data_IF_912844341335
#
_entry.id   IF_912844341335
#
_cell.length_a   1.000
_cell.length_b   1.000
_cell.length_c   1.000
_cell.angle_alpha   90.00
_cell.angle_beta   90.00
_cell.angle_gamma   90.00
#
_symmetry.space_group_name_H-M   'P 1'
#
loop_
_entity.id
_entity.type
_entity.pdbx_description
1 polymer ?
#
# COMPACT_ATOMS: atom_id res chain seq x y z
N UNK A 1 -12.32 26.97 -22.51
CA UNK A 1 -11.21 26.49 -21.65
C UNK A 1 -11.05 25.10 -22.50
N UNK A 2 -9.53 25.25 -22.74
CA UNK A 2 -9.69 24.40 -23.33
C UNK A 2 -8.83 23.10 -23.01
N UNK A 3 -9.17 22.11 -24.05
CA UNK A 3 -8.49 20.36 -23.71
C UNK A 3 -6.96 20.74 -22.98
N UNK A 4 -6.52 21.81 -23.37
CA UNK A 4 -5.17 21.47 -23.19
C UNK A 4 -4.62 21.32 -21.58
N UNK A 5 -5.50 22.44 -20.51
CA UNK A 5 -5.55 22.09 -19.41
C UNK A 5 -6.02 20.71 -18.56
N UNK A 6 -6.59 19.80 -19.08
CA UNK A 6 -7.00 18.19 -19.40
C UNK A 6 -6.03 17.66 -19.14
N UNK A 7 -5.48 18.02 -20.35
CA UNK A 7 -3.85 16.90 -21.10
C UNK A 7 -2.26 17.47 -19.71
N UNK A 8 -2.77 18.98 -19.14
CA UNK A 8 -1.78 19.26 -18.59
C UNK A 8 -1.41 18.56 -16.76
N UNK A 9 -3.31 18.60 -16.72
CA UNK A 9 -3.63 17.42 -15.59
C UNK A 9 -3.25 16.11 -15.55
N UNK A 10 -3.76 15.61 -16.78
CA UNK A 10 -2.94 14.00 -17.11
C UNK A 10 -2.02 13.99 -17.20
N UNK A 11 -0.77 14.54 -17.82
CA UNK A 11 0.53 14.60 -17.22
C UNK A 11 1.01 14.41 -15.95
N UNK A 12 0.61 15.66 -15.76
CA UNK A 12 0.94 15.51 -13.67
C UNK A 12 0.32 14.38 -13.29
N UNK A 13 -0.60 13.86 -13.23
CA UNK A 13 -1.52 12.48 -13.07
C UNK A 13 -0.26 11.53 -13.48
N UNK A 14 -0.12 11.13 -14.34
CA UNK A 14 0.96 10.05 -14.91
C UNK A 14 2.53 10.31 -14.14
N UNK A 15 2.68 11.38 -14.12
CA UNK A 15 4.35 11.25 -13.57
C UNK A 15 4.31 11.33 -11.90
N UNK A 16 2.70 11.47 -11.65
CA UNK A 16 2.66 11.10 -9.91
C UNK A 16 3.05 9.66 -9.64
N UNK A 17 2.11 9.17 -10.83
CA UNK A 17 1.74 7.58 -11.00
C UNK A 17 3.18 7.03 -11.05
N UNK A 18 4.07 7.45 -11.49
CA UNK A 18 5.06 6.88 -12.09
C UNK A 18 6.25 7.05 -10.94
N UNK A 19 6.22 8.26 -9.90
CA UNK A 19 6.75 8.53 -8.54
C UNK A 19 6.31 7.15 -7.84
N UNK A 20 4.77 7.17 -7.84
CA UNK A 20 4.20 6.41 -6.45
C UNK A 20 5.26 4.53 -7.24
N UNK A 21 5.45 4.26 -8.47
CA UNK A 21 5.36 2.91 -8.86
C UNK A 21 6.48 2.49 -8.75
N UNK A 22 7.70 4.20 -8.39
CA UNK A 22 9.15 3.78 -8.10
C UNK A 22 9.00 3.58 -6.32
N UNK A 23 8.37 4.56 -6.09
CA UNK A 23 8.14 4.20 -4.11
C UNK A 23 8.06 2.33 -3.92
N UNK A 24 6.98 1.64 -4.66
CA UNK A 24 6.45 0.52 -4.69
C UNK A 24 7.58 -0.60 -4.41
N UNK A 25 8.45 -0.58 -5.84
CA UNK A 25 9.47 -1.09 -5.87
C UNK A 25 10.62 -0.80 -4.73
N UNK A 26 10.75 0.48 -4.42
CA UNK A 26 11.83 0.58 -3.39
C UNK A 26 11.29 0.07 -2.26
N UNK A 27 9.71 0.00 -1.51
CA UNK A 27 9.48 -0.85 -1.26
C UNK A 27 9.49 -2.32 -1.08
N UNK A 28 9.68 -2.55 -2.00
CA UNK A 28 10.32 -4.65 -2.03
C UNK A 28 11.54 -4.60 -1.51
N UNK A 29 12.53 -4.03 -1.78
CA UNK A 29 14.12 -3.41 -1.52
C UNK A 29 14.11 -3.65 0.04
N UNK A 30 13.43 -2.35 0.56
CA UNK A 30 13.05 -2.37 1.90
C UNK A 30 12.90 -3.42 2.56
N UNK A 31 11.34 -4.31 2.06
CA UNK A 31 11.11 -5.36 2.99
C UNK A 31 12.05 -6.94 2.86
N UNK A 32 12.88 -7.08 1.79
CA UNK A 32 13.69 -7.51 1.63
C UNK A 32 14.88 -7.63 2.68
N UNK A 33 15.31 -6.20 3.16
CA UNK A 33 16.41 -6.20 4.21
C UNK A 33 16.01 -6.03 5.45
N UNK A 34 14.44 -6.03 5.37
CA UNK A 34 13.60 -5.88 6.54
C UNK A 34 13.75 -4.83 7.67
N UNK A 35 14.16 -3.57 6.99
CA UNK A 35 13.93 -2.30 7.50
C UNK A 35 13.05 -1.27 7.56
N UNK A 36 12.48 -2.02 9.40
CA UNK A 36 11.20 -1.32 9.27
C UNK A 36 11.59 0.55 9.97
N UNK A 37 12.64 1.16 9.86
CA UNK A 37 12.37 2.48 9.59
C UNK A 37 12.43 3.12 8.41
N UNK A 38 13.02 2.48 7.52
CA UNK A 38 13.28 3.07 6.15
C UNK A 38 11.41 2.68 5.60
N UNK A 39 10.35 1.40 5.94
CA UNK A 39 9.30 1.39 5.44
C UNK A 39 8.54 2.25 6.47
N UNK A 40 8.70 2.95 7.34
CA UNK A 40 7.58 3.77 7.81
C UNK A 40 7.71 5.26 6.95
N UNK A 41 9.18 5.72 6.87
CA UNK A 41 9.11 6.61 5.74
C UNK A 41 9.14 6.49 4.68
N UNK A 42 8.83 5.52 3.92
CA UNK A 42 8.79 5.02 2.85
C UNK A 42 7.12 5.72 2.86
N UNK A 43 6.65 4.92 3.88
CA UNK A 43 4.95 5.25 4.12
C UNK A 43 4.77 6.36 4.11
N UNK A 44 5.02 7.44 4.55
CA UNK A 44 4.80 8.62 5.22
C UNK A 44 5.25 9.23 3.57
N UNK A 45 6.05 8.99 2.86
CA UNK A 45 5.72 9.18 1.58
C UNK A 45 4.81 9.20 0.53
N UNK A 46 4.41 7.74 0.85
CA UNK A 46 3.09 6.88 0.04
C UNK A 46 2.08 8.11 -0.17
N UNK A 47 2.12 8.19 1.78
CA UNK A 47 0.56 9.03 1.74
C UNK A 47 0.68 10.46 1.37
N UNK A 48 1.59 11.26 1.33
CA UNK A 48 1.55 12.39 0.18
C UNK A 48 1.64 12.27 -1.26
N UNK A 49 1.89 11.19 -1.53
CA UNK A 49 1.57 11.17 -3.02
C UNK A 49 0.03 11.12 -3.67
N UNK A 50 -0.30 10.13 -2.49
CA UNK A 50 -1.95 9.71 -2.40
C UNK A 50 -2.51 10.79 -2.29
N UNK A 51 -2.45 11.78 -1.65
CA UNK A 51 -3.21 12.78 -1.07
C UNK A 51 -3.05 13.95 -2.28
N UNK A 52 -1.62 14.05 -2.79
CA UNK A 52 -1.72 14.68 -4.28
C UNK A 52 -1.77 14.24 -5.18
N UNK A 53 -2.29 13.16 -5.66
CA UNK A 53 -3.02 12.62 -6.65
C UNK A 53 -4.55 12.50 -6.23
N UNK A 54 -5.33 12.29 -4.97
CA UNK A 54 -6.95 12.79 -4.32
C UNK A 54 -6.93 13.73 -5.07
N UNK A 55 -6.13 15.45 -4.60
CA UNK A 55 -6.14 16.40 -5.63
C UNK A 55 -6.08 17.09 -6.60
N UNK A 56 -5.47 16.49 -7.54
CA UNK A 56 -5.18 16.41 -8.84
C UNK A 56 -6.17 15.65 -9.41
N UNK A 57 -6.86 14.59 -8.90
CA UNK A 57 -8.23 13.53 -9.53
C UNK A 57 -9.19 14.64 -9.47
N UNK A 58 -9.33 15.70 -8.50
CA UNK A 58 -10.47 16.30 -7.94
C UNK A 58 -10.83 18.01 -8.97
N UNK A 59 -9.40 17.95 -9.32
CA UNK A 59 -8.88 19.01 -10.16
C UNK A 59 -9.46 18.34 -11.85
N UNK A 60 -8.97 17.47 -11.87
CA UNK A 60 -9.28 16.83 -13.32
C UNK A 60 -11.05 16.95 -13.06
N UNK A 61 -11.68 16.51 -12.48
CA UNK A 61 -13.37 16.03 -12.54
C UNK A 61 -13.95 17.41 -12.73
N UNK A 62 -13.29 18.81 -11.94
CA UNK A 62 -13.85 19.83 -12.19
C UNK A 62 -13.94 20.80 -13.20
N UNK A 63 -12.21 20.42 -13.70
CA UNK A 63 -12.02 20.84 -15.15
C UNK A 63 -12.95 20.20 -16.48
N UNK A 64 -12.85 18.77 -16.28
CA UNK A 64 -14.15 17.63 -17.22
C UNK A 64 -15.65 18.56 -16.80
N UNK A 65 -16.00 18.60 -16.11
CA UNK A 65 -16.98 19.07 -15.90
C UNK A 65 -17.36 20.44 -16.44
N UNK A 66 -16.58 21.00 -16.29
CA UNK A 66 -16.69 22.77 -16.38
C UNK A 66 -16.59 22.61 -18.18
N UNK A 67 -15.91 21.74 -19.27
CA UNK A 67 -15.79 21.57 -20.61
C UNK A 67 -17.20 20.60 -21.13
N UNK A 68 -17.57 19.95 -20.34
CA UNK A 68 -18.69 19.01 -20.83
C UNK A 68 -19.79 19.77 -20.37
N UNK A 69 -20.23 20.48 -19.41
CA UNK A 69 -21.10 21.00 -18.27
C UNK A 69 -21.68 19.81 -18.18
N UNK A 70 -21.51 19.18 -17.87
CA UNK A 70 -22.12 17.91 -17.14
C UNK A 70 -21.09 17.02 -15.72
N UNK A 71 -21.54 17.10 -14.63
CA UNK A 71 -21.28 16.69 -13.40
C UNK A 71 -20.25 15.23 -13.54
N UNK A 72 -20.90 14.43 -14.41
CA UNK A 72 -20.55 12.73 -13.99
C UNK A 72 -19.70 12.98 -15.79
N UNK A 73 -18.93 13.92 -16.44
CA UNK A 73 -18.23 13.72 -17.75
C UNK A 73 -17.17 12.81 -17.03
N UNK A 74 -16.81 11.66 -17.80
CA UNK A 74 -15.92 11.16 -18.46
C UNK A 74 -14.72 11.41 -19.18
N UNK A 75 -13.19 11.13 -19.14
CA UNK A 75 -12.44 11.08 -19.91
C UNK A 75 -12.23 11.10 -21.37
N UNK A 76 -13.41 9.60 -21.45
CA UNK A 76 -13.77 9.54 -23.08
C UNK A 76 -15.12 10.32 -23.36
N UNK A 77 -15.59 11.13 -22.63
CA UNK A 77 -16.81 11.76 -23.09
C UNK A 77 -15.68 13.18 -23.60
N UNK A 78 -14.57 13.16 -22.76
CA UNK A 78 -13.43 14.59 -23.41
C UNK A 78 -13.20 14.48 -24.78
N UNK A 79 -12.45 12.97 -25.14
CA UNK A 79 -11.98 12.29 -26.10
C UNK A 79 -12.94 12.56 -27.36
N UNK A 80 -14.53 12.33 -26.84
CA UNK A 80 -14.92 11.89 -28.39
C UNK A 80 -15.27 13.70 -28.77
N UNK A 81 -15.14 14.99 -28.02
CA UNK A 81 -15.24 15.88 -28.15
C UNK A 81 -13.65 17.14 -28.49
N UNK A 82 -12.61 16.35 -28.24
CA UNK A 82 -11.86 16.82 -28.73
C UNK A 82 -11.37 16.99 -29.82
N UNK A 83 -10.69 17.76 -30.87
CA UNK A 83 -10.17 17.59 -31.89
C UNK A 83 -8.91 17.34 -32.45
N UNK A 84 -8.87 16.29 -33.17
CA UNK A 84 -7.53 15.49 -33.45
C UNK A 84 -6.64 15.12 -32.77
N UNK A 85 -5.72 16.09 -32.78
CA UNK A 85 -4.19 16.32 -31.86
C UNK A 85 -4.54 16.25 -30.69
N UNK A 86 -5.15 16.99 -29.80
CA UNK A 86 -5.88 16.84 -28.45
C UNK A 86 -6.21 15.76 -28.25
N UNK A 87 -7.08 14.59 -29.22
CA UNK A 87 -7.44 13.09 -29.21
C UNK A 87 -6.48 12.36 -28.96
N UNK A 88 -5.74 12.65 -29.56
CA UNK A 88 -4.49 11.83 -30.11
C UNK A 88 -3.85 11.60 -28.30
N UNK A 89 -3.06 12.95 -27.89
CA UNK A 89 -3.04 13.22 -26.56
C UNK A 89 -3.56 12.67 -25.21
N UNK A 90 -5.23 12.57 -25.82
CA UNK A 90 -5.48 12.35 -24.65
C UNK A 90 -5.58 10.64 -24.55
N UNK A 91 -5.77 10.42 -25.74
CA UNK A 91 -5.99 8.37 -25.84
C UNK A 91 -4.62 8.07 -25.05
N UNK A 92 -3.40 8.25 -25.88
CA UNK A 92 -2.28 7.92 -25.15
C UNK A 92 -1.76 8.36 -24.10
N UNK A 93 -1.98 9.61 -23.07
CA UNK A 93 -2.35 9.75 -21.80
C UNK A 93 -2.95 8.68 -21.09
N UNK A 94 -3.98 8.26 -21.58
CA UNK A 94 -5.25 7.57 -21.22
C UNK A 94 -4.97 6.09 -21.04
N UNK A 95 -4.02 5.63 -22.24
CA UNK A 95 -3.64 4.28 -22.32
C UNK A 95 -2.01 3.94 -21.02
N UNK A 96 -1.47 5.27 -21.31
CA UNK A 96 -0.13 4.88 -20.30
C UNK A 96 -0.34 5.14 -18.76
N UNK A 97 -1.46 5.97 -18.33
CA UNK A 97 -2.13 5.88 -16.75
C UNK A 97 -2.79 4.53 -17.04
N UNK A 98 -3.28 3.92 -17.26
CA UNK A 98 -4.13 2.87 -17.48
C UNK A 98 -2.73 1.53 -17.26
N UNK A 99 -1.72 1.76 -17.99
CA UNK A 99 -0.82 1.05 -17.92
C UNK A 99 0.18 0.82 -16.33
N UNK A 100 0.79 1.93 -15.76
CA UNK A 100 1.35 2.45 -14.71
C UNK A 100 0.16 1.91 -13.96
N UNK A 101 -1.08 2.06 -13.69
CA UNK A 101 -1.82 1.49 -12.83
C UNK A 101 -2.02 0.00 -12.89
N UNK A 102 -1.65 -0.29 -14.02
CA UNK A 102 -1.82 -1.96 -13.84
C UNK A 102 -0.58 -2.46 -13.40
N UNK A 103 0.69 -2.28 -14.11
CA UNK A 103 2.11 -2.19 -13.18
C UNK A 103 2.11 -2.31 -11.33
N UNK A 104 1.64 -0.67 -11.02
CA UNK A 104 1.38 -0.42 -9.50
C UNK A 104 0.50 -1.93 -8.78
N UNK A 105 -0.58 -2.16 -9.39
CA UNK A 105 -1.35 -3.24 -9.06
C UNK A 105 -0.08 -4.83 -8.83
N UNK A 106 0.34 -4.35 -9.85
CA UNK A 106 0.85 -5.88 -9.34
C UNK A 106 2.19 -5.95 -8.76
N UNK A 107 2.67 -4.65 -8.85
CA UNK A 107 3.66 -4.67 -7.52
C UNK A 107 3.17 -4.19 -6.05
N UNK A 108 2.14 -3.84 -5.88
CA UNK A 108 1.54 -4.14 -4.89
C UNK A 108 1.32 -5.08 -4.06
N UNK A 109 0.99 -5.77 -5.05
CA UNK A 109 0.16 -7.70 -4.77
C UNK A 109 1.63 -8.54 -4.13
N UNK A 110 2.75 -7.86 -5.02
CA UNK A 110 3.90 -8.88 -4.77
C UNK A 110 4.51 -8.20 -3.52
N UNK A 111 4.03 -7.20 -3.32
CA UNK A 111 4.73 -6.02 -1.87
C UNK A 111 4.11 -7.11 -0.69
N UNK A 112 2.72 -7.18 -0.95
CA UNK A 112 1.73 -7.57 0.02
C UNK A 112 2.10 -9.26 0.76
N UNK A 113 2.70 -10.24 -0.60
CA UNK A 113 2.79 -11.27 -0.33
C UNK A 113 4.13 -11.48 0.16
N UNK A 114 5.20 -10.95 -0.36
CA UNK A 114 6.53 -10.24 0.11
C UNK A 114 6.61 -10.14 2.02
N UNK A 115 5.32 -9.47 2.57
CA UNK A 115 5.37 -8.91 3.88
C UNK A 115 4.83 -10.49 4.26
N UNK A 116 3.78 -10.58 3.93
CA UNK A 116 2.87 -12.05 4.81
C UNK A 116 3.92 -13.52 4.69
N UNK A 117 4.86 -13.20 3.55
CA UNK A 117 6.21 -14.38 4.10
C UNK A 117 6.83 -14.26 4.80
N UNK A 118 7.48 -12.78 5.08
CA UNK A 118 8.29 -12.39 6.26
C UNK A 118 7.43 -12.98 7.43
N UNK A 119 6.43 -12.55 7.59
CA UNK A 119 5.74 -12.95 9.05
C UNK A 119 5.61 -14.16 9.29
N UNK A 120 5.04 -14.83 7.94
CA UNK A 120 4.85 -16.45 8.24
C UNK A 120 6.42 -16.77 8.82
N UNK A 121 7.53 -16.60 8.08
CA UNK A 121 9.14 -17.00 8.60
C UNK A 121 9.07 -16.74 9.83
N UNK A 122 9.01 -15.28 10.17
CA UNK A 122 9.45 -15.05 11.69
C UNK A 122 8.02 -15.59 12.73
N UNK A 123 7.08 -16.26 12.18
CA UNK A 123 6.56 -16.81 13.25
C UNK A 123 6.80 -18.32 12.87
N UNK A 124 6.81 -19.09 12.29
CA UNK A 124 8.04 -20.13 12.35
C UNK A 124 9.20 -20.57 12.97
N UNK A 125 10.24 -19.21 12.96
CA UNK A 125 11.25 -18.67 13.49
C UNK A 125 10.92 -19.11 14.94
N UNK A 126 9.86 -18.33 15.25
CA UNK A 126 9.83 -17.96 17.06
C UNK A 126 9.09 -19.35 17.76
N UNK A 127 7.83 -19.97 16.65
CA UNK A 127 7.81 -21.54 17.13
C UNK A 127 8.80 -22.43 17.23
N UNK A 128 9.72 -22.36 16.59
CA UNK A 128 11.22 -23.44 16.81
C UNK A 128 12.23 -23.15 18.03
N UNK A 129 12.03 -21.47 18.48
CA UNK A 129 12.90 -21.23 19.36
C UNK A 129 12.02 -21.30 20.76
N UNK A 130 11.09 -20.90 20.94
CA UNK A 130 9.76 -21.45 21.75
C UNK A 130 9.38 -22.85 21.28
N UNK A 131 10.22 -24.18 21.52
CA UNK A 131 9.02 -25.35 21.74
C UNK A 131 7.90 -25.32 22.99
N UNK A 132 6.97 -24.96 22.73
CA UNK A 132 5.58 -24.65 23.14
C UNK A 132 6.00 -26.14 24.32
N UNK A 133 6.17 -25.54 25.77
CA UNK A 133 6.34 -26.93 26.39
C UNK A 133 5.30 -28.15 26.08
N UNK A 134 5.81 -29.07 25.81
CA UNK A 134 4.78 -30.37 25.37
C UNK A 134 4.17 -30.51 26.70
N UNK A 135 2.44 -30.30 26.92
CA UNK A 135 2.19 -30.61 27.97
C UNK A 135 2.16 -32.39 28.24
N UNK A 136 3.55 -32.34 29.94
CA UNK A 136 3.99 -33.49 29.82
C UNK A 136 2.54 -34.14 30.10
N UNK A 137 1.75 -34.61 29.57
CA UNK A 137 0.98 -35.77 30.27
C UNK A 137 1.43 -37.34 30.49
N UNK A 138 2.07 -37.14 31.28
CA UNK A 138 2.53 -37.99 32.18
C UNK A 138 2.63 -38.45 33.40
N UNK A 139 1.78 -37.69 33.89
CA UNK A 139 1.45 -38.07 35.61
C UNK A 139 1.02 -39.45 36.04
N UNK A 140 1.99 -40.00 36.46
CA UNK A 140 2.05 -41.16 37.05
C UNK A 140 0.90 -41.24 38.36
N UNK A 141 -0.08 -42.23 38.25
CA UNK A 141 -1.05 -42.48 39.20
C UNK A 141 -0.64 -41.68 40.36
N UNK A 142 0.43 -41.80 41.15
CA UNK A 142 0.87 -42.19 42.63
C UNK A 142 1.71 -40.70 43.55
N UNK A 143 1.70 -39.70 42.98
CA UNK A 143 2.44 -38.90 43.60
C UNK A 143 1.14 -37.98 44.29
N UNK A 144 1.06 -38.23 45.58
CA UNK A 144 0.23 -36.94 46.37
C UNK A 144 0.57 -35.78 45.86
N UNK A 145 -0.17 -34.75 45.74
CA UNK A 145 -0.36 -33.30 45.71
C UNK A 145 -0.25 -32.87 47.00
N UNK A 146 1.40 -33.00 47.40
CA UNK A 146 1.77 -32.02 48.83
C UNK A 146 2.21 -30.52 48.50
N UNK A 147 1.16 -29.91 49.06
CA UNK A 147 1.20 -28.35 49.10
C UNK A 147 1.43 -27.38 48.15
N UNK A 148 0.56 -26.51 47.59
CA UNK A 148 0.60 -25.11 47.38
C UNK A 148 0.86 -24.41 48.90
N UNK A 149 2.33 -24.46 49.05
CA UNK A 149 2.61 -23.56 49.99
C UNK A 149 3.19 -22.30 49.23
N UNK A 150 3.19 -21.20 49.90
CA UNK A 150 2.40 -20.22 48.87
C UNK A 150 4.45 -19.14 48.10
N UNK A 151 4.23 -18.94 47.27
CA UNK A 151 4.39 -17.73 46.42
C UNK A 151 3.87 -16.54 46.77
N UNK A 152 3.80 -16.28 47.86
CA UNK A 152 3.98 -14.63 48.45
C UNK A 152 4.19 -14.02 47.72
N UNK A 153 3.68 -12.69 46.92
CA UNK A 153 3.88 -11.15 46.85
C UNK A 153 5.08 -10.84 47.54
N UNK A 154 6.33 -10.70 46.90
CA UNK A 154 7.11 -9.20 47.25
C UNK A 154 7.16 -8.43 46.68
N UNK A 155 6.55 -6.87 46.37
CA UNK A 155 7.00 -6.01 47.35
C UNK A 155 8.40 -5.39 47.09
N UNK A 156 9.19 -4.88 46.58
CA UNK A 156 10.01 -3.66 46.88
C UNK A 156 10.20 -2.65 46.36
N UNK A 157 9.36 -1.41 47.27
CA UNK A 157 9.77 -0.11 46.60
C UNK A 157 11.06 0.36 47.87
N UNK A 158 11.34 1.16 47.67
CA UNK A 158 12.73 1.94 48.30
C UNK A 158 13.45 2.38 47.31
#
# INVERSE_FOLDING_TARGET
MSAAQVITIMEKLCALHEILYELEQEKEKIVKENDVDGLNNLLAKEQKYIAAIRTMEKERKKEVANWLGRENATISDCIEKAVDEEKEKLVYLREKLMDIVELLKQQNKLNQQLIYQSLQFITFSLNLLHPQPKDATYSHPNQKIKDRQGRSLFDSKA
#
